data_IF_831989214413
#
_entry.id   IF_831989214413
#
_cell.length_a   1.000
_cell.length_b   1.000
_cell.length_c   1.000
_cell.angle_alpha   90.00
_cell.angle_beta   90.00
_cell.angle_gamma   90.00
#
_symmetry.space_group_name_H-M   'P 1'
#
loop_
_entity.id
_entity.type
_entity.pdbx_description
1 polymer ?
#
# COMPACT_ATOMS: atom_id res chain seq x y z
N UNK A 1 -0.90 -22.49 -4.10
CA UNK A 1 -0.37 -21.02 -3.68
C UNK A 1 -1.16 -19.84 -3.98
N UNK A 2 -0.96 -18.75 -2.83
CA UNK A 2 -1.89 -17.31 -3.02
C UNK A 2 -1.48 -16.97 -4.30
N UNK A 3 -2.76 -16.66 -5.10
CA UNK A 3 -2.34 -15.68 -6.19
C UNK A 3 -2.68 -14.08 -5.62
N UNK A 4 -2.27 -12.67 -6.01
CA UNK A 4 -2.39 -11.56 -5.47
C UNK A 4 -3.24 -11.26 -7.05
N UNK A 5 -4.43 -10.67 -7.43
CA UNK A 5 -5.04 -10.42 -8.77
C UNK A 5 -5.24 -8.95 -7.94
N UNK A 6 -5.12 -8.02 -9.11
CA UNK A 6 -5.61 -6.39 -8.93
C UNK A 6 -7.32 -7.00 -9.49
N UNK A 7 -7.99 -6.47 -8.11
CA UNK A 7 -8.93 -6.83 -8.32
C UNK A 7 -10.07 -4.67 -8.60
N UNK A 8 -9.15 -4.01 -8.45
CA UNK A 8 -9.58 -2.56 -8.38
C UNK A 8 -9.09 -2.13 -9.44
N UNK A 9 -9.69 -0.77 -9.63
CA UNK A 9 -8.61 0.74 -10.30
C UNK A 9 -7.83 0.87 -8.89
N UNK A 10 -6.66 1.76 -10.06
CA UNK A 10 -5.72 2.33 -9.68
C UNK A 10 -6.87 4.12 -8.93
N UNK A 11 -5.91 4.07 -8.06
CA UNK A 11 -5.93 5.80 -7.42
C UNK A 11 -4.64 6.22 -7.61
N UNK A 12 -4.88 7.67 -7.40
CA UNK A 12 -3.83 8.35 -7.65
C UNK A 12 -4.14 9.73 -6.31
N UNK A 13 -3.43 9.61 -5.52
CA UNK A 13 -3.64 10.55 -4.49
C UNK A 13 -3.12 12.03 -4.77
N UNK A 14 -3.29 13.27 -4.59
CA UNK A 14 -3.08 14.44 -4.77
C UNK A 14 -3.06 14.95 -3.12
N UNK A 15 -1.94 15.43 -2.75
CA UNK A 15 -2.38 16.37 -0.97
C UNK A 15 -1.92 17.59 -1.56
N UNK A 16 -2.99 18.24 -1.05
CA UNK A 16 -2.67 19.54 -1.14
C UNK A 16 -2.48 20.16 -0.03
N UNK A 17 -0.99 20.48 0.27
CA UNK A 17 -0.57 21.39 2.03
C UNK A 17 -1.31 22.09 2.13
N UNK A 18 -1.81 23.31 1.67
CA UNK A 18 -2.51 24.25 1.85
C UNK A 18 -4.15 24.21 2.20
N UNK A 19 -4.15 23.45 1.23
CA UNK A 19 -5.83 22.87 1.77
C UNK A 19 -5.92 22.07 3.56
N UNK A 20 -4.91 21.74 3.69
CA UNK A 20 -4.76 19.98 4.42
C UNK A 20 -5.51 19.12 3.54
N UNK A 21 -6.09 18.93 2.77
CA UNK A 21 -7.12 17.45 2.07
C UNK A 21 -5.88 16.84 0.78
N UNK A 22 -6.77 15.68 0.53
CA UNK A 22 -6.56 14.99 -0.18
C UNK A 22 -7.84 15.11 -1.41
N UNK A 23 -7.39 14.79 -2.51
CA UNK A 23 -8.02 14.94 -3.34
C UNK A 23 -7.60 13.51 -4.91
N UNK A 24 -8.66 12.34 -4.71
CA UNK A 24 -8.35 11.21 -5.10
C UNK A 24 -8.65 11.47 -6.55
N UNK A 25 -7.69 10.87 -7.56
CA UNK A 25 -8.00 10.42 -9.45
C UNK A 25 -8.26 9.22 -9.46
N UNK A 26 -9.18 8.44 -10.02
CA UNK A 26 -9.28 6.61 -10.29
C UNK A 26 -9.26 6.51 -11.54
N UNK A 27 -8.54 5.89 -11.45
CA UNK A 27 -8.14 5.67 -13.08
C UNK A 27 -9.19 4.50 -13.55
N UNK A 28 -10.06 4.64 -14.72
CA UNK A 28 -11.83 4.36 -15.64
C UNK A 28 -10.65 3.97 -16.70
N UNK A 29 -11.21 3.04 -18.06
CA UNK A 29 -11.19 2.70 -18.99
C UNK A 29 -11.58 4.06 -20.02
N UNK A 30 -12.04 4.96 -19.50
CA UNK A 30 -12.49 6.52 -20.06
C UNK A 30 -11.63 7.76 -19.66
N UNK A 31 -10.67 7.60 -19.03
CA UNK A 31 -9.59 8.33 -18.10
C UNK A 31 -9.37 8.72 -16.86
N UNK A 32 -10.33 10.02 -15.78
CA UNK A 32 -9.85 9.45 -14.59
C UNK A 32 -11.63 10.35 -14.33
N UNK A 33 -11.95 9.86 -13.07
CA UNK A 33 -12.92 10.14 -12.23
C UNK A 33 -12.20 10.85 -10.92
N UNK A 34 -12.70 12.18 -10.69
CA UNK A 34 -12.02 12.87 -9.66
C UNK A 34 -13.06 12.56 -8.38
N UNK A 35 -12.66 12.27 -7.41
CA UNK A 35 -13.83 12.34 -6.01
C UNK A 35 -13.31 13.75 -5.30
N UNK A 36 -14.23 14.15 -4.72
CA UNK A 36 -14.27 15.40 -4.27
C UNK A 36 -12.98 15.20 -2.74
N UNK A 37 -12.46 16.30 -2.79
CA UNK A 37 -11.28 16.59 -2.00
C UNK A 37 -11.99 16.16 -0.52
N UNK A 38 -11.33 15.18 0.16
CA UNK A 38 -11.28 14.91 1.52
C UNK A 38 -10.45 15.13 2.60
N UNK A 39 -10.76 14.85 3.95
CA UNK A 39 -9.97 15.16 4.95
C UNK A 39 -8.27 13.97 4.74
N UNK A 40 -7.27 14.50 5.07
CA UNK A 40 -6.15 14.12 5.13
C UNK A 40 -5.82 12.61 6.38
N UNK A 41 -6.12 11.61 5.83
CA UNK A 41 -5.91 10.36 7.09
C UNK A 41 -4.51 10.52 7.38
N UNK A 42 -3.90 11.72 8.57
CA UNK A 42 -2.26 11.51 9.10
C UNK A 42 -2.57 11.43 10.51
N UNK A 43 -0.93 11.04 10.93
CA UNK A 43 -1.29 11.88 12.33
C UNK A 43 -1.17 13.49 12.68
N UNK A 44 -1.10 13.93 13.65
CA UNK A 44 -1.02 15.25 13.82
C UNK A 44 0.54 15.64 13.28
N UNK A 45 1.10 15.05 13.80
CA UNK A 45 2.60 15.22 13.32
C UNK A 45 3.26 14.88 12.94
N UNK A 46 2.39 13.68 11.40
CA UNK A 46 3.21 13.24 10.32
C UNK A 46 2.88 13.77 8.87
N UNK A 47 4.25 14.23 8.15
CA UNK A 47 3.87 14.99 7.13
C UNK A 47 3.70 13.73 5.70
N UNK A 48 2.94 14.30 4.86
CA UNK A 48 2.73 13.74 3.91
C UNK A 48 3.75 14.20 2.86
N UNK A 49 4.64 13.12 2.54
CA UNK A 49 5.76 13.18 1.36
C UNK A 49 5.31 13.22 0.16
N UNK A 50 5.87 13.97 -0.48
CA UNK A 50 5.93 13.79 -2.01
C UNK A 50 5.91 12.47 -2.67
N UNK A 51 5.16 11.64 -3.17
CA UNK A 51 5.80 10.70 -4.01
C UNK A 51 6.95 10.93 -5.37
N UNK A 52 8.24 10.50 -5.40
CA UNK A 52 9.50 10.68 -6.51
C UNK A 52 9.14 9.54 -7.16
N UNK A 53 8.53 9.29 -8.16
CA UNK A 53 7.90 8.39 -9.14
C UNK A 53 9.55 7.90 -9.80
N UNK A 54 10.21 9.01 -10.08
CA UNK A 54 11.76 8.80 -10.83
C UNK A 54 12.34 8.20 -10.43
N UNK A 55 12.66 8.04 -8.87
CA UNK A 55 12.97 7.16 -7.64
C UNK A 55 12.86 5.69 -7.77
N UNK A 56 11.67 4.82 -8.24
CA UNK A 56 10.79 3.72 -8.11
C UNK A 56 11.58 3.30 -9.30
N UNK A 57 11.70 1.94 -8.56
CA UNK A 57 12.78 0.96 -9.48
C UNK A 57 12.49 -0.34 -9.46
N UNK A 58 11.64 -0.65 -8.88
CA UNK A 58 10.85 -2.19 -8.94
C UNK A 58 9.03 -1.50 -8.78
N UNK A 59 9.30 -2.51 -9.72
CA UNK A 59 8.04 -2.41 -11.11
C UNK A 59 6.74 -2.95 -9.88
N UNK A 60 5.57 -2.58 -9.92
CA UNK A 60 4.21 -3.39 -9.54
C UNK A 60 4.44 -4.82 -9.38
N UNK A 61 4.60 -5.29 -10.60
CA UNK A 61 4.68 -6.94 -10.79
C UNK A 61 5.66 -7.19 -9.86
N UNK A 62 7.07 -6.98 -9.42
CA UNK A 62 8.32 -7.07 -9.21
C UNK A 62 7.92 -7.63 -7.57
N UNK A 63 6.95 -6.04 -7.07
CA UNK A 63 6.53 -6.07 -5.78
C UNK A 63 5.77 -6.67 -5.18
N UNK A 64 4.52 -7.46 -6.66
CA UNK A 64 4.00 -8.46 -6.06
C UNK A 64 4.61 -10.07 -6.05
N UNK A 65 5.39 -10.13 -6.90
CA UNK A 65 6.54 -11.61 -6.65
C UNK A 65 6.84 -11.73 -5.20
N UNK A 66 7.75 -10.55 -4.85
CA UNK A 66 8.42 -10.24 -3.81
C UNK A 66 7.65 -10.32 -2.36
N UNK A 67 6.56 -9.68 -2.36
CA UNK A 67 5.29 -10.01 -1.51
C UNK A 67 4.97 -11.17 -0.95
N UNK A 68 4.60 -11.69 -2.12
CA UNK A 68 3.97 -13.19 -2.14
C UNK A 68 5.31 -14.23 -1.59
N UNK A 69 6.48 -13.73 -1.90
CA UNK A 69 7.28 -14.87 -1.22
C UNK A 69 7.38 -14.20 0.37
N UNK A 70 7.59 -13.16 0.92
CA UNK A 70 7.66 -12.71 2.04
C UNK A 70 6.01 -13.05 2.75
N UNK A 71 4.81 -13.30 2.09
CA UNK A 71 3.95 -13.69 2.91
C UNK A 71 4.15 -15.14 2.82
N UNK A 72 4.64 -15.98 2.60
CA UNK A 72 4.48 -17.37 2.61
C UNK A 72 5.96 -17.12 3.50
N UNK A 73 6.77 -16.97 3.56
CA UNK A 73 7.84 -16.81 4.64
C UNK A 73 8.05 -16.35 6.40
N UNK A 74 6.96 -15.38 5.94
CA UNK A 74 6.88 -14.38 7.20
C UNK A 74 5.84 -14.97 7.88
N UNK A 75 4.45 -15.61 6.96
CA UNK A 75 2.86 -16.18 7.93
C UNK A 75 2.58 -17.32 7.34
N UNK A 76 3.53 -18.24 7.56
CA UNK A 76 3.24 -19.57 6.95
C UNK A 76 1.98 -20.71 7.24
N UNK A 77 1.57 -20.14 8.69
CA UNK A 77 0.14 -20.64 9.00
C UNK A 77 -1.26 -19.43 9.11
N UNK A 78 -0.67 -18.51 8.30
CA UNK A 78 -2.08 -17.41 7.70
C UNK A 78 -2.48 -17.93 5.89
N UNK A 79 -4.06 -18.04 6.25
CA UNK A 79 -4.55 -18.07 4.75
C UNK A 79 -4.34 -16.55 4.52
N UNK A 80 -4.08 -16.18 3.60
CA UNK A 80 -3.74 -14.42 2.87
C UNK A 80 -5.37 -14.59 2.43
N UNK A 81 -6.07 -13.29 2.73
CA UNK A 81 -7.70 -12.67 2.16
C UNK A 81 -7.20 -11.49 1.40
N UNK A 82 -8.11 -11.26 1.05
CA UNK A 82 -8.44 -9.98 0.13
C UNK A 82 -7.28 -8.86 0.88
N UNK A 83 -6.78 -7.53 0.21
CA UNK A 83 -6.12 -6.68 0.55
C UNK A 83 -6.08 -5.37 -0.33
N UNK A 84 -5.18 -4.64 -0.18
CA UNK A 84 -4.66 -3.52 -0.57
C UNK A 84 -3.31 -3.33 -1.28
N UNK A 85 -3.19 -2.47 -2.00
CA UNK A 85 -1.34 -1.84 -2.08
C UNK A 85 -1.50 -0.52 -2.23
N UNK A 86 -0.47 -0.01 -1.43
CA UNK A 86 -0.28 1.45 -1.79
C UNK A 86 1.39 1.91 -2.07
N UNK A 87 1.66 2.18 -2.77
CA UNK A 87 3.29 2.64 -3.31
C UNK A 87 2.97 4.32 -2.73
N UNK A 88 4.33 4.82 -1.57
CA UNK A 88 4.56 5.84 -0.94
C UNK A 88 5.21 6.39 -0.49
N UNK A 89 5.89 7.70 -0.70
CA UNK A 89 6.61 7.87 0.45
C UNK A 89 6.37 7.92 1.65
N UNK A 90 7.14 7.21 2.86
CA UNK A 90 7.20 7.31 3.89
C UNK A 90 8.12 7.39 5.20
N UNK A 91 8.56 8.44 5.96
CA UNK A 91 9.70 8.39 6.67
C UNK A 91 10.66 7.98 5.72
N UNK A 92 11.05 8.98 4.66
CA UNK A 92 11.90 9.40 3.76
C UNK A 92 12.38 8.07 2.79
N UNK A 93 11.48 6.96 3.25
CA UNK A 93 12.06 5.86 2.25
C UNK A 93 10.26 5.72 0.98
N UNK A 94 10.81 5.42 -0.24
CA UNK A 94 9.53 4.55 -1.04
C UNK A 94 9.46 3.33 -0.79
N UNK A 95 8.23 2.89 -0.28
CA UNK A 95 7.33 1.46 -0.30
C UNK A 95 6.45 1.49 -1.12
N UNK A 96 6.64 -0.20 -1.45
CA UNK A 96 5.05 -0.90 -1.49
C UNK A 96 4.83 -1.61 -0.35
N UNK A 97 3.82 -0.68 -0.05
CA UNK A 97 2.75 -1.24 1.25
C UNK A 97 1.80 -2.38 1.01
N UNK A 98 1.97 -3.50 1.30
CA UNK A 98 0.92 -4.60 0.77
C UNK A 98 0.60 -5.00 2.29
N UNK A 99 -0.99 -4.81 2.10
CA UNK A 99 -1.65 -4.99 3.65
C UNK A 99 -3.04 -6.40 3.00
N UNK A 100 -2.68 -7.64 3.68
CA UNK A 100 -3.88 -7.99 3.65
C UNK A 100 -4.38 -8.43 4.60
N UNK A 101 -6.46 -8.94 4.76
CA UNK A 101 -6.68 -9.25 5.92
C UNK A 101 -6.73 -10.81 5.54
N UNK A 102 -6.35 -11.94 6.55
CA UNK A 102 -6.04 -13.05 6.78
C UNK A 102 -7.65 -13.57 7.38
N UNK A 103 -7.68 -15.24 6.68
CA UNK A 103 -9.17 -15.55 7.36
C UNK A 103 -9.09 -15.86 8.76
N UNK A 104 -8.13 -15.30 9.94
CA UNK A 104 -7.81 -15.34 10.64
C UNK A 104 -8.27 -13.39 11.65
N UNK A 105 -8.58 -12.81 10.93
CA UNK A 105 -9.47 -11.54 10.70
C UNK A 105 -7.72 -11.04 11.77
N UNK A 106 -6.54 -10.95 10.91
CA UNK A 106 -5.51 -10.08 11.32
C UNK A 106 -5.32 -9.60 10.03
N UNK A 107 -4.82 -8.21 10.20
CA UNK A 107 -3.89 -7.69 9.05
C UNK A 107 -1.82 -8.36 9.26
N UNK A 108 -2.07 -8.64 7.79
CA UNK A 108 -0.76 -8.88 7.31
C UNK A 108 -0.16 -7.76 6.62
N UNK A 109 0.98 -6.85 7.03
CA UNK A 109 1.43 -5.85 6.48
C UNK A 109 2.81 -6.34 6.10
N UNK A 110 3.00 -6.54 5.05
CA UNK A 110 4.86 -6.14 4.18
C UNK A 110 4.85 -5.20 3.37
N UNK A 111 5.88 -4.73 3.83
CA UNK A 111 6.38 -3.25 3.09
C UNK A 111 7.82 -3.64 2.57
N UNK A 112 7.71 -3.10 0.61
CA UNK A 112 8.94 -3.64 0.49
C UNK A 112 9.23 -2.13 -0.42
N UNK A 113 10.95 -2.41 -0.12
CA UNK A 113 11.27 -0.73 -0.41
C UNK A 113 11.37 -0.82 -2.27
N UNK A 114 10.66 0.53 -2.58
CA UNK A 114 10.44 0.38 -3.90
C UNK A 114 11.77 0.92 -4.80
N UNK A 115 12.89 0.92 -4.56
CA UNK A 115 14.29 1.24 -5.24
C UNK A 115 15.01 0.01 -5.13
N UNK A 116 15.66 -0.68 -3.98
CA UNK A 116 16.32 -2.35 -3.84
C UNK A 116 15.26 -3.09 -3.85
N UNK A 117 14.24 -3.57 -3.59
CA UNK A 117 13.13 -4.29 -3.59
C UNK A 117 13.49 -5.39 -2.70
N UNK A 118 13.93 -5.03 -1.20
CA UNK A 118 14.26 -5.66 -0.36
C UNK A 118 13.06 -5.16 0.73
N UNK A 119 12.76 -6.46 1.81
CA UNK A 119 11.55 -6.22 2.93
C UNK A 119 12.43 -4.79 3.60
N UNK A 120 11.58 -4.26 3.71
CA UNK A 120 11.50 -2.74 4.36
C UNK A 120 11.02 -3.26 6.10
N UNK A 121 9.82 -3.59 5.79
CA UNK A 121 9.73 -3.98 7.33
C UNK A 121 7.89 -4.58 7.30
N UNK A 122 7.86 -5.76 8.16
CA UNK A 122 6.59 -6.13 8.53
C UNK A 122 6.09 -6.17 9.91
N UNK A 123 4.25 -6.02 10.02
CA UNK A 123 3.37 -6.20 11.07
C UNK A 123 2.30 -7.34 10.90
N UNK A 124 2.05 -7.58 12.02
CA UNK A 124 0.40 -8.37 12.15
C UNK A 124 -0.15 -7.65 13.30
N UNK A 125 -1.22 -7.08 12.78
CA UNK A 125 -2.24 -6.58 13.83
C UNK A 125 -3.74 -7.55 13.84
N UNK A 126 -3.72 -7.67 14.98
CA UNK A 126 -5.25 -8.76 15.11
C UNK A 126 -6.63 -7.29 15.04
N UNK A 127 -7.68 -7.93 14.16
CA UNK A 127 -8.60 -7.26 14.15
C UNK A 127 -9.49 -7.63 15.51
N UNK A 128 -9.70 -8.56 16.35
CA UNK A 128 -10.32 -8.81 17.18
C UNK A 128 -9.48 -8.61 18.32
N UNK A 129 -10.13 -7.61 19.23
CA UNK A 129 -9.98 -7.07 20.50
C UNK A 129 -10.16 -8.18 21.82
N UNK A 130 -9.15 -8.61 22.81
CA UNK A 130 -9.06 -9.75 23.38
C UNK A 130 -10.06 -8.97 24.66
#
# INVERSE_FOLDING_TARGET
>A
SATLELKGEWEVGYYSKDADKITVFVSSANGFEIKPADDVFKKPDENVEALKLVDVKVSFSDAQIKAKEQYAALFPSESIGDGFVVLQSFKGKILWNFSSISKTLKFLNVKIDAISGELASHQTISLVQK
#
